data_IF_815546517333
#
_entry.id   IF_815546517333
#
_cell.length_a   1.000
_cell.length_b   1.000
_cell.length_c   1.000
_cell.angle_alpha   90.00
_cell.angle_beta   90.00
_cell.angle_gamma   90.00
#
_symmetry.space_group_name_H-M   'P 1'
#
loop_
_entity.id
_entity.type
_entity.pdbx_description
1 polymer ?
#
# COMPACT_ATOMS: atom_id res chain seq x y z
N UNK A 1 10.38 -7.18 12.69
CA UNK A 1 9.46 -6.81 11.70
C UNK A 1 9.27 -8.09 10.47
N UNK A 2 8.70 -8.22 9.33
CA UNK A 2 8.64 -8.78 8.49
C UNK A 2 8.21 -8.33 7.16
N UNK A 3 8.68 -8.47 5.82
CA UNK A 3 8.57 -7.52 4.84
C UNK A 3 7.56 -9.40 3.76
N UNK A 4 6.38 -8.71 3.87
CA UNK A 4 5.48 -9.96 3.23
C UNK A 4 5.50 -9.11 1.65
N UNK A 5 5.65 -10.05 0.87
CA UNK A 5 5.51 -9.51 -0.64
C UNK A 5 4.52 -11.30 -1.20
N UNK A 6 3.32 -10.64 -2.31
CA UNK A 6 2.79 -11.45 -3.23
C UNK A 6 3.11 -11.91 -4.59
N UNK A 7 3.28 -12.63 -5.33
CA UNK A 7 4.39 -12.83 -6.48
C UNK A 7 4.20 -12.05 -7.72
N UNK A 8 2.79 -11.04 -7.45
CA UNK A 8 2.08 -9.58 -8.43
C UNK A 8 2.99 -8.65 -8.12
N UNK A 9 4.01 -8.74 -7.13
CA UNK A 9 4.83 -7.51 -6.96
C UNK A 9 5.28 -6.71 -8.54
N UNK A 10 5.04 -5.38 -8.24
CA UNK A 10 5.92 -4.93 -9.45
C UNK A 10 7.35 -3.89 -8.70
N UNK A 11 8.24 -4.52 -9.20
CA UNK A 11 9.51 -2.97 -8.64
C UNK A 11 9.81 -1.71 -9.66
N UNK A 12 8.68 -1.31 -10.67
CA UNK A 12 9.89 -0.48 -11.87
C UNK A 12 9.79 0.81 -11.18
N UNK A 13 9.05 1.06 -10.61
CA UNK A 13 8.98 2.61 -9.63
C UNK A 13 10.55 2.52 -8.29
N UNK A 14 11.12 1.52 -8.04
CA UNK A 14 12.10 1.53 -7.30
C UNK A 14 13.31 1.74 -7.64
N UNK A 15 13.68 1.80 -9.20
CA UNK A 15 14.55 2.62 -9.85
C UNK A 15 14.64 4.63 -9.68
N UNK A 16 13.66 4.69 -9.52
CA UNK A 16 12.96 6.19 -9.20
C UNK A 16 13.29 6.93 -7.85
N UNK A 17 13.82 5.70 -6.82
CA UNK A 17 13.78 6.08 -5.71
C UNK A 17 15.25 6.91 -5.65
N UNK A 18 14.97 7.78 -4.66
CA UNK A 18 16.69 8.56 -4.40
C UNK A 18 17.21 8.10 -2.59
N UNK A 19 16.69 7.24 -2.56
CA UNK A 19 16.50 6.97 -1.04
C UNK A 19 16.88 5.37 -0.94
N UNK A 20 17.07 4.89 0.34
CA UNK A 20 17.68 3.56 0.77
C UNK A 20 16.62 2.83 1.57
N UNK A 21 16.47 1.42 2.02
CA UNK A 21 15.90 1.22 2.70
C UNK A 21 16.09 1.34 4.25
N UNK A 22 17.40 2.08 4.44
CA UNK A 22 17.92 2.64 5.52
C UNK A 22 17.08 3.84 6.21
N UNK A 23 17.04 4.78 4.73
CA UNK A 23 16.55 5.62 5.39
C UNK A 23 15.46 5.59 5.52
N UNK A 24 14.19 4.56 4.70
CA UNK A 24 13.16 4.48 5.38
C UNK A 24 12.90 4.11 6.38
N UNK A 25 13.40 3.65 6.88
CA UNK A 25 13.46 3.28 8.27
C UNK A 25 13.90 3.66 9.24
N UNK A 26 14.38 4.60 9.29
CA UNK A 26 14.70 5.85 9.73
C UNK A 26 13.62 6.71 9.93
N UNK A 27 12.73 6.97 9.48
CA UNK A 27 11.46 7.70 9.11
C UNK A 27 10.15 7.04 9.40
N UNK A 28 10.16 5.96 9.52
CA UNK A 28 9.24 5.04 9.62
C UNK A 28 8.24 4.89 11.36
N UNK A 29 7.14 5.51 11.50
CA UNK A 29 6.92 5.83 12.81
C UNK A 29 6.84 4.29 13.96
N UNK A 30 7.34 4.44 14.49
CA UNK A 30 7.96 3.38 15.95
C UNK A 30 6.51 2.61 16.32
N UNK A 31 5.45 3.47 15.98
CA UNK A 31 4.39 2.77 16.49
C UNK A 31 3.18 2.37 15.74
N UNK A 32 4.11 1.83 14.66
CA UNK A 32 3.39 0.43 13.46
C UNK A 32 2.64 -0.45 13.65
N UNK A 33 2.07 -1.18 13.34
CA UNK A 33 1.51 -2.67 13.33
C UNK A 33 1.73 -3.08 11.89
N UNK A 34 1.80 -2.23 11.14
CA UNK A 34 1.92 -2.69 9.63
C UNK A 34 2.26 -1.41 9.26
N UNK A 35 3.40 -1.43 7.67
CA UNK A 35 3.13 -0.43 6.94
C UNK A 35 2.58 -1.32 5.35
N UNK A 36 1.15 -0.44 4.75
CA UNK A 36 1.21 -0.90 3.28
C UNK A 36 2.14 -0.48 2.87
N UNK A 37 2.36 -0.89 1.67
CA UNK A 37 3.43 -0.72 1.10
C UNK A 37 3.25 -0.44 -0.90
N UNK A 38 1.95 -0.95 -1.18
CA UNK A 38 1.64 -0.11 -2.60
C UNK A 38 -0.10 0.12 -2.01
N UNK A 39 -1.06 0.33 -2.57
CA UNK A 39 -2.06 0.45 -2.55
C UNK A 39 -3.19 0.74 -4.29
N UNK A 40 -4.42 -0.04 -3.77
CA UNK A 40 -5.30 0.49 -5.16
C UNK A 40 -6.50 1.01 -4.60
N UNK A 41 -6.36 1.99 -5.16
CA UNK A 41 -7.37 2.90 -4.43
C UNK A 41 -8.43 3.56 -5.60
N UNK A 42 -9.76 3.73 -5.27
CA UNK A 42 -10.39 4.29 -6.19
C UNK A 42 -10.78 5.65 -5.84
N UNK A 43 -10.22 6.52 -6.47
CA UNK A 43 -10.24 8.17 -6.41
C UNK A 43 -9.25 8.58 -6.05
N UNK A 44 -9.07 9.72 -5.11
CA UNK A 44 -7.34 10.61 -4.55
C UNK A 44 -6.70 9.41 -3.84
N UNK A 45 -5.44 9.34 -4.84
CA UNK A 45 -4.27 8.68 -4.45
C UNK A 45 -3.33 9.42 -3.47
N UNK A 46 -3.47 9.24 -2.41
CA UNK A 46 -1.96 9.89 -1.53
C UNK A 46 -0.82 8.87 -1.55
N UNK A 47 0.09 9.82 -1.85
CA UNK A 47 1.18 9.38 -2.15
C UNK A 47 2.46 9.44 -0.98
N UNK A 48 2.09 10.09 -0.16
CA UNK A 48 3.21 10.75 1.25
C UNK A 48 2.46 9.39 2.19
N UNK A 49 3.20 9.24 3.41
CA UNK A 49 2.85 8.47 4.65
C UNK A 49 1.26 8.83 5.17
N UNK A 50 0.24 8.05 5.44
CA UNK A 50 -0.92 8.58 6.19
C UNK A 50 -1.49 7.15 6.97
N UNK A 51 -2.16 7.39 7.36
CA UNK A 51 -2.98 6.66 8.41
C UNK A 51 -3.73 5.84 6.99
N UNK A 52 -3.56 4.32 6.96
CA UNK A 52 -4.81 3.75 6.38
C UNK A 52 -6.18 4.24 6.05
N UNK A 53 -6.31 4.40 4.90
CA UNK A 53 -7.72 4.84 4.89
C UNK A 53 -8.37 3.42 4.31
N UNK A 54 -10.19 3.50 4.43
CA UNK A 54 -10.73 2.42 4.03
C UNK A 54 -10.77 2.07 2.96
N UNK A 55 -10.07 2.89 1.71
CA UNK A 55 -10.51 2.59 0.11
C UNK A 55 -8.75 2.72 -0.04
N UNK A 56 -7.58 1.97 1.02
CA UNK A 56 -6.72 1.69 0.64
C UNK A 56 -6.59 0.23 0.32
N UNK A 57 -6.59 -0.04 -1.21
CA UNK A 57 -6.63 -1.60 -0.69
C UNK A 57 -5.54 -2.33 -0.94
N UNK A 58 -5.41 -3.74 -1.25
CA UNK A 58 -4.39 -3.95 -1.52
C UNK A 58 -3.33 -4.49 -0.17
N UNK A 59 -3.01 -6.02 -0.42
CA UNK A 59 -2.19 -6.76 1.01
C UNK A 59 -0.98 -7.34 0.23
N UNK A 60 -0.69 -6.92 -1.03
CA UNK A 60 0.43 -7.45 -2.19
C UNK A 60 1.65 -6.89 -1.19
N UNK A 61 1.82 -6.00 -0.87
CA UNK A 61 3.25 -5.76 -0.09
C UNK A 61 3.12 -5.36 1.15
N UNK A 62 3.16 -5.54 2.19
CA UNK A 62 3.35 -4.78 3.09
C UNK A 62 4.68 -5.05 4.14
N UNK A 63 4.79 -4.40 5.46
CA UNK A 63 5.99 -4.63 6.68
C UNK A 63 4.66 -4.78 7.72
N UNK A 64 4.72 -5.74 8.78
CA UNK A 64 4.23 -6.35 10.03
C UNK A 64 5.47 -6.00 10.79
N UNK A 65 4.93 -6.24 12.17
CA UNK A 65 5.71 -6.15 13.50
C UNK A 65 5.42 -7.80 13.82
N UNK A 66 6.41 -8.50 14.54
CA UNK A 66 6.24 -9.32 15.06
C UNK A 66 5.29 -9.21 16.26
N UNK A 67 5.05 -8.68 16.90
CA UNK A 67 3.84 -7.90 17.76
C UNK A 67 2.67 -8.44 17.40
N UNK A 68 1.54 -7.52 16.19
CA UNK A 68 1.14 -7.92 15.17
C UNK A 68 0.67 -9.11 14.55
N UNK A 69 2.21 -9.89 14.30
CA UNK A 69 1.72 -10.87 13.64
C UNK A 69 1.63 -11.94 14.85
N UNK A 70 1.72 -11.90 16.09
CA UNK A 70 1.27 -12.91 17.00
C UNK A 70 -0.25 -12.42 17.69
N UNK A 71 -0.38 -11.27 17.45
CA UNK A 71 -1.63 -10.67 17.58
C UNK A 71 -2.78 -11.58 16.64
N UNK A 72 -2.66 -11.52 15.60
CA UNK A 72 -3.36 -12.03 14.03
C UNK A 72 -3.21 -13.55 14.53
N UNK A 73 -2.11 -14.32 15.03
CA UNK A 73 -2.25 -15.83 15.39
C UNK A 73 -2.98 -15.74 16.40
N UNK A 74 -3.37 -15.89 17.16
CA UNK A 74 -3.48 -15.72 18.78
C UNK A 74 -5.41 -15.12 18.08
N UNK A 75 -5.64 -14.63 17.66
CA UNK A 75 -7.23 -14.20 17.56
C UNK A 75 -7.90 -15.53 16.22
N UNK A 76 -7.02 -15.73 15.41
CA UNK A 76 -7.07 -16.71 13.98
C UNK A 76 -7.08 -18.10 14.25
N UNK A 77 -5.81 -18.37 14.89
CA UNK A 77 -5.24 -19.79 14.85
C UNK A 77 -5.77 -20.62 16.37
N UNK A 78 -6.79 -21.60 16.48
CA UNK A 78 -6.55 -22.61 17.74
C UNK A 78 -6.51 -23.82 17.03
N UNK A 79 -5.16 -24.19 17.83
CA UNK A 79 -4.55 -25.87 17.63
C UNK A 79 -4.28 -25.72 15.91
N UNK A 80 -4.80 -27.03 15.37
CA UNK A 80 -4.26 -26.89 13.77
C UNK A 80 -5.29 -26.25 12.88
N UNK A 81 -6.16 -25.69 13.20
CA UNK A 81 -7.18 -24.90 12.83
C UNK A 81 -7.46 -23.15 12.40
N UNK A 82 -7.89 -22.96 11.52
CA UNK A 82 -8.24 -21.63 11.22
C UNK A 82 -9.73 -21.17 12.02
N UNK A 83 -9.67 -19.85 12.41
CA UNK A 83 -11.03 -19.20 12.20
C UNK A 83 -10.86 -17.97 12.37
N UNK A 84 -11.34 -17.72 10.85
CA UNK A 84 -10.90 -16.36 10.10
C UNK A 84 -12.22 -15.63 10.73
N UNK A 85 -12.11 -14.76 11.96
CA UNK A 85 -13.38 -13.81 12.62
C UNK A 85 -12.93 -12.44 12.53
N UNK A 86 -12.99 -11.39 11.89
CA UNK A 86 -12.88 -9.99 11.37
C UNK A 86 -14.00 -9.70 12.24
N UNK A 87 -14.38 -9.70 12.82
CA UNK A 87 -15.54 -9.05 14.08
C UNK A 87 -16.87 -8.74 12.65
N UNK A 88 -16.18 -7.07 12.80
CA UNK A 88 -18.11 -6.90 12.04
C UNK A 88 -18.45 -6.58 10.56
N UNK A 89 -17.20 -7.21 10.24
CA UNK A 89 -16.95 -7.22 8.68
C UNK A 89 -17.16 -8.37 7.70
N UNK A 90 -18.02 -8.56 6.93
CA UNK A 90 -18.55 -9.60 6.39
C UNK A 90 -17.88 -10.39 5.51
N UNK A 91 -16.82 -9.81 5.17
CA UNK A 91 -15.44 -10.42 4.64
C UNK A 91 -14.06 -10.79 5.20
N UNK A 92 -13.75 -11.95 5.44
CA UNK A 92 -12.56 -12.41 5.27
C UNK A 92 -11.74 -12.76 4.43
N UNK A 93 -11.29 -11.06 3.91
CA UNK A 93 -10.11 -10.71 2.91
C UNK A 93 -8.73 -10.04 3.86
N UNK A 94 -7.88 -10.41 3.37
CA UNK A 94 -6.45 -10.42 3.69
C UNK A 94 -5.98 -9.03 4.52
N UNK A 95 -6.66 -7.93 3.63
CA UNK A 95 -6.44 -6.05 3.80
C UNK A 95 -7.15 -6.28 5.39
N UNK A 96 -8.91 -6.57 5.56
CA UNK A 96 -9.51 -6.57 6.77
C UNK A 96 -8.94 -6.99 7.84
N UNK A 97 -8.29 -8.27 7.70
CA UNK A 97 -7.68 -9.40 8.57
C UNK A 97 -6.37 -9.08 8.90
N UNK A 98 -5.50 -8.53 8.26
CA UNK A 98 -4.12 -8.00 8.76
C UNK A 98 -4.17 -6.61 9.07
N UNK A 99 -4.62 -5.94 8.04
CA UNK A 99 -4.30 -4.14 7.76
C UNK A 99 -4.78 -4.01 8.59
N UNK A 100 -6.61 -4.08 8.57
CA UNK A 100 -7.64 -2.99 9.77
C UNK A 100 -7.63 -3.68 11.04
N UNK A 101 -7.12 -4.97 11.34
CA UNK A 101 -6.81 -4.87 13.03
C UNK A 101 -5.61 -4.33 13.30
N UNK A 102 -4.98 -3.50 13.04
CA UNK A 102 -3.70 -2.96 13.47
C UNK A 102 -3.47 -1.69 13.01
N UNK A 103 -2.49 -0.90 13.56
CA UNK A 103 -2.26 0.54 13.14
C UNK A 103 -1.26 0.28 12.16
N UNK A 104 -2.01 0.91 10.97
CA UNK A 104 -1.76 0.75 9.79
C UNK A 104 -1.45 1.54 8.80
N UNK A 105 0.08 2.04 8.21
CA UNK A 105 0.01 3.33 7.76
C UNK A 105 -0.04 2.89 5.81
N UNK A 106 0.09 3.85 5.36
CA UNK A 106 0.06 3.22 3.82
C UNK A 106 1.11 4.12 3.25
N UNK A 107 1.72 4.03 2.49
CA UNK A 107 2.64 4.45 1.55
C UNK A 107 3.28 3.97 0.10
N UNK A 108 2.74 4.39 -1.02
CA UNK A 108 2.78 3.46 -2.30
C UNK A 108 4.32 3.83 -2.45
N UNK A 109 5.14 2.45 -2.34
CA UNK A 109 6.63 2.59 -2.66
C UNK A 109 6.49 1.45 -3.43
N UNK A 110 5.67 1.06 -4.18
CA UNK A 110 5.77 -0.25 -5.15
C UNK A 110 4.01 -0.48 -5.92
N UNK A 111 4.46 -1.04 -7.25
CA UNK A 111 3.23 -1.37 -7.40
C UNK A 111 2.79 -2.76 -7.76
N UNK A 112 1.81 -3.04 -8.56
CA UNK A 112 1.25 -4.45 -8.85
C UNK A 112 1.26 -4.68 -10.66
N UNK A 113 1.68 -6.28 -10.92
CA UNK A 113 2.06 -6.48 -11.77
C UNK A 113 0.29 -5.95 -12.73
N UNK A 114 0.29 -5.51 -13.81
CA UNK A 114 -1.44 -5.24 -14.35
C UNK A 114 -1.24 -6.87 -15.21
N UNK A 115 0.13 -6.99 -15.80
CA UNK A 115 -0.17 -7.96 -17.03
C UNK A 115 -0.26 -9.98 -16.34
N UNK A 116 -0.26 -10.03 -15.12
CA UNK A 116 -0.36 -11.21 -14.33
C UNK A 116 -1.93 -11.21 -14.28
N UNK A 117 -3.00 -10.62 -14.43
CA UNK A 117 -4.06 -10.63 -14.18
C UNK A 117 -4.16 -11.00 -12.90
N UNK A 118 -5.91 -11.09 -12.28
CA UNK A 118 -6.12 -11.28 -11.11
C UNK A 118 -6.78 -12.64 -11.72
N UNK A 119 -6.33 -13.79 -11.19
CA UNK A 119 -7.01 -15.26 -11.00
C UNK A 119 -8.79 -15.25 -10.09
N UNK A 120 -8.52 -14.45 -9.33
CA UNK A 120 -9.50 -14.48 -8.46
C UNK A 120 -10.71 -13.41 -9.09
N UNK A 121 -10.30 -12.21 -9.79
CA UNK A 121 -11.30 -11.04 -9.92
C UNK A 121 -10.25 -10.48 -11.38
N UNK A 122 -10.43 -11.44 -12.50
CA UNK A 122 -10.18 -10.71 -13.61
C UNK A 122 -10.80 -9.47 -14.19
N UNK A 123 -11.93 -9.26 -13.95
CA UNK A 123 -12.83 -7.78 -14.33
C UNK A 123 -12.32 -6.76 -13.71
N UNK A 124 -11.86 -6.51 -12.52
CA UNK A 124 -11.23 -5.64 -11.54
C UNK A 124 -10.31 -5.06 -12.47
N UNK A 125 -9.24 -5.81 -13.29
CA UNK A 125 -8.07 -5.35 -13.97
C UNK A 125 -8.27 -3.65 -14.62
N UNK A 126 -9.41 -3.13 -15.23
CA UNK A 126 -9.49 -3.26 -16.04
C UNK A 126 -10.79 -1.35 -15.63
N UNK A 127 -10.84 -1.50 -14.55
CA UNK A 127 -11.69 -0.58 -13.51
C UNK A 127 -11.15 -0.34 -12.60
N UNK A 128 -10.74 -0.78 -11.81
CA UNK A 128 -10.02 -0.70 -10.69
C UNK A 128 -8.37 -0.68 -10.41
N UNK A 129 -7.86 -1.28 -10.98
CA UNK A 129 -6.06 -1.28 -10.78
C UNK A 129 -5.17 -0.32 -12.07
N UNK A 130 -6.08 -0.44 -13.09
CA UNK A 130 -5.18 0.74 -13.94
C UNK A 130 -4.78 2.33 -14.18
N UNK A 131 -6.02 2.41 -13.37
CA UNK A 131 -5.66 4.16 -12.94
C UNK A 131 -4.81 4.52 -11.90
N UNK A 132 -5.10 3.78 -10.75
CA UNK A 132 -4.29 4.28 -9.73
C UNK A 132 -2.66 3.56 -10.22
N UNK A 133 -2.31 2.29 -10.50
CA UNK A 133 -1.08 2.11 -10.73
C UNK A 133 -0.50 2.90 -12.02
N UNK A 134 -1.44 3.43 -13.11
CA UNK A 134 -0.66 4.52 -14.11
C UNK A 134 -0.47 5.70 -13.63
N UNK A 135 -0.89 6.09 -12.24
CA UNK A 135 -1.06 7.49 -11.52
C UNK A 135 0.27 7.71 -10.75
N UNK A 136 0.80 6.13 -10.17
CA UNK A 136 1.69 6.18 -9.13
C UNK A 136 2.88 5.80 -9.86
N UNK A 137 3.01 5.11 -11.33
CA UNK A 137 4.23 5.02 -11.93
C UNK A 137 4.33 6.33 -12.15
N UNK A 138 3.45 7.32 -13.23
CA UNK A 138 3.62 8.46 -13.71
C UNK A 138 4.38 9.74 -12.78
N UNK A 139 3.97 9.86 -11.00
CA UNK A 139 4.29 10.28 -10.29
C UNK A 139 5.82 10.13 -10.12
N UNK A 140 6.05 8.66 -9.83
CA UNK A 140 7.34 8.11 -9.81
C UNK A 140 8.31 8.72 -10.50
N UNK A 141 8.00 8.28 -11.82
CA UNK A 141 8.63 8.98 -12.80
C UNK A 141 9.07 10.50 -13.17
N UNK A 142 8.26 11.05 -12.80
CA UNK A 142 8.18 12.68 -12.86
C UNK A 142 8.87 13.14 -11.46
N UNK A 143 8.60 12.51 -10.39
CA UNK A 143 9.03 13.59 -8.44
C UNK A 143 10.14 12.67 -8.29
N UNK A 144 9.96 11.23 -8.38
CA UNK A 144 11.17 9.80 -7.36
C UNK A 144 11.74 10.43 -7.03
N UNK A 145 12.92 11.19 -8.18
CA UNK A 145 14.48 11.81 -7.69
C UNK A 145 14.13 13.03 -7.31
N UNK A 146 13.59 13.83 -6.56
CA UNK A 146 13.65 14.94 -5.92
C UNK A 146 12.50 14.44 -4.88
N UNK A 147 12.62 13.72 -4.10
CA UNK A 147 11.59 13.31 -3.41
C UNK A 147 12.59 13.16 -1.93
N UNK A 148 12.37 14.48 -1.01
CA UNK A 148 12.57 14.39 0.30
C UNK A 148 12.34 13.51 1.37
N UNK A 149 12.76 12.06 1.75
CA UNK A 149 12.39 11.12 2.04
C UNK A 149 11.98 11.35 3.60
N UNK A 150 12.27 12.38 4.43
CA UNK A 150 11.87 12.85 6.04
C UNK A 150 10.39 13.74 5.67
N UNK A 151 10.57 14.23 4.59
CA UNK A 151 9.45 15.36 3.94
C UNK A 151 8.28 14.11 3.85
N UNK A 152 8.62 13.22 2.91
CA UNK A 152 7.96 12.39 2.33
C UNK A 152 6.94 11.46 3.58
N UNK A 153 7.63 11.02 4.32
CA UNK A 153 7.32 10.37 5.54
C UNK A 153 6.62 10.89 6.93
N UNK A 154 6.59 12.12 6.37
CA UNK A 154 6.27 12.70 7.73
C UNK A 154 4.87 12.78 7.12
N UNK A 155 4.04 12.14 8.80
CA UNK A 155 2.36 12.06 8.29
C UNK A 155 1.61 13.70 8.23
N UNK A 156 1.26 14.07 7.26
CA UNK A 156 0.00 14.90 7.24
C UNK A 156 -1.21 14.47 6.06
N UNK A 157 -2.46 14.23 6.40
CA UNK A 157 -3.52 13.88 5.91
C UNK A 157 -3.84 14.43 4.97
N UNK A 158 -3.76 16.05 5.02
CA UNK A 158 -3.94 16.88 3.88
C UNK A 158 -2.61 17.19 2.85
N UNK A 159 -1.24 16.82 2.60
CA UNK A 159 -0.43 16.75 1.79
C UNK A 159 -0.61 15.21 0.79
N UNK A 160 -0.05 15.46 -0.40
CA UNK A 160 0.29 14.23 -1.03
C UNK A 160 -0.59 13.76 -1.51
N UNK A 161 -1.63 14.20 -2.08
CA UNK A 161 -3.41 13.88 -3.16
C UNK A 161 -2.52 13.83 -4.21
N UNK A 162 -2.90 12.59 -5.24
CA UNK A 162 -2.72 12.84 -6.67
C UNK A 162 -4.32 12.80 -7.34
N UNK A 163 -4.79 13.74 -7.76
CA UNK A 163 -6.00 13.51 -8.20
C UNK A 163 -5.88 13.01 -9.74
N UNK A 164 -6.85 12.13 -10.16
CA UNK A 164 -7.22 11.41 -11.49
C UNK A 164 -7.23 12.50 -12.91
N UNK A 165 -7.78 14.38 -12.06
CA UNK A 165 -7.56 14.49 -13.41
C UNK A 165 -6.23 15.49 -13.67
N UNK A 166 -5.17 15.33 -12.88
CA UNK A 166 -4.29 15.93 -13.06
C UNK A 166 -3.06 15.63 -14.29
N UNK A 167 -3.53 14.07 -14.66
CA UNK A 167 -2.73 13.71 -15.25
C UNK A 167 -3.18 13.66 -16.89
N UNK A 168 -4.38 14.75 -17.33
CA UNK A 168 -4.65 15.12 -18.76
C UNK A 168 -4.19 16.58 -19.19
N UNK A 169 -3.62 17.18 -18.29
CA UNK A 169 -3.17 18.59 -18.38
C UNK A 169 -1.74 18.49 -19.22
N UNK A 170 -0.40 17.88 -19.44
CA UNK A 170 0.55 17.53 -19.43
C UNK A 170 0.68 17.11 -21.20
N UNK A 171 -0.56 17.24 -21.36
CA UNK A 171 -0.24 16.60 -23.08
C UNK A 171 -0.56 17.68 -24.05
N UNK A 172 -0.55 19.22 -23.85
CA UNK A 172 -1.24 20.22 -24.48
C UNK A 172 -0.46 21.58 -23.80
N UNK A 173 1.16 21.45 -23.83
CA UNK A 173 1.94 22.55 -23.74
C UNK A 173 3.47 22.40 -24.02
#
# INVERSE_FOLDING_TARGET
YCLILEDDVNFDIVKHWNFTWNDFFAEVPYDYDCVQLTTICTGDIHVRLHLKFINDFSAAIYLITRHHASKLMRHHVRGNKYKLDNGVKPRAVSEDTILETGKTYTIPLFLYNLEMGSAIHPEHLGIFHKSPHDALLNFWEQSGVDINIKEYMNYDPYLGRITENSSTQSQNA
#
